data_IF_718713622220
#
_entry.id   IF_718713622220
#
_cell.length_a   1.000
_cell.length_b   1.000
_cell.length_c   1.000
_cell.angle_alpha   90.00
_cell.angle_beta   90.00
_cell.angle_gamma   90.00
#
_symmetry.space_group_name_H-M   'P 1'
#
loop_
_entity.id
_entity.type
_entity.pdbx_description
1 polymer ?
#
# COMPACT_ATOMS: atom_id res chain seq x y z
N UNK A 1 3.58 -66.48 -112.60
CA UNK A 1 4.86 -65.89 -111.77
C UNK A 1 4.29 -64.31 -111.30
N UNK A 2 3.46 -63.60 -111.85
CA UNK A 2 3.19 -62.19 -111.24
C UNK A 2 2.14 -62.37 -110.02
N UNK A 3 1.51 -63.52 -109.63
CA UNK A 3 1.06 -63.88 -108.32
C UNK A 3 1.63 -63.79 -106.87
N UNK A 4 3.08 -64.46 -107.68
CA UNK A 4 3.95 -64.55 -106.73
C UNK A 4 5.11 -63.76 -106.11
N UNK A 5 5.29 -62.78 -107.23
CA UNK A 5 6.07 -61.44 -107.16
C UNK A 5 5.09 -60.83 -105.65
N UNK A 6 3.51 -60.46 -106.60
CA UNK A 6 2.42 -59.55 -105.62
C UNK A 6 2.95 -60.28 -104.30
N UNK A 7 3.33 -61.60 -103.78
CA UNK A 7 2.70 -62.23 -102.44
C UNK A 7 3.91 -61.46 -101.64
N UNK A 8 5.11 -61.45 -102.32
CA UNK A 8 6.18 -61.25 -102.15
C UNK A 8 6.62 -60.14 -101.67
N UNK A 9 6.02 -58.80 -102.46
CA UNK A 9 6.13 -57.39 -102.33
C UNK A 9 5.12 -57.25 -101.23
N UNK A 10 3.43 -57.70 -100.69
CA UNK A 10 2.79 -57.73 -99.76
C UNK A 10 3.86 -58.07 -98.39
N UNK A 11 4.36 -59.13 -98.16
CA UNK A 11 5.45 -59.56 -96.77
C UNK A 11 6.53 -58.96 -97.05
N UNK A 12 6.88 -58.17 -97.78
CA UNK A 12 7.67 -57.10 -97.73
C UNK A 12 7.11 -55.72 -97.10
N UNK A 13 6.31 -55.79 -97.61
CA UNK A 13 5.50 -54.52 -96.83
C UNK A 13 4.81 -54.88 -95.43
N UNK A 14 4.25 -55.91 -95.37
CA UNK A 14 4.06 -56.36 -93.52
C UNK A 14 4.91 -56.36 -92.85
N UNK A 15 6.22 -57.00 -93.58
CA UNK A 15 7.63 -57.00 -92.51
C UNK A 15 8.28 -55.71 -92.14
N UNK A 16 8.19 -54.43 -92.94
CA UNK A 16 8.23 -53.05 -92.74
C UNK A 16 7.44 -52.66 -92.05
N UNK A 17 6.29 -53.00 -91.95
CA UNK A 17 5.07 -52.35 -91.30
C UNK A 17 5.13 -52.73 -89.78
N UNK A 18 5.69 -54.46 -89.56
CA UNK A 18 5.56 -54.94 -88.25
C UNK A 18 7.08 -54.33 -87.28
N UNK A 19 8.21 -53.92 -88.15
CA UNK A 19 9.31 -53.41 -87.44
C UNK A 19 8.97 -52.38 -87.57
N UNK A 20 8.28 -51.22 -87.90
CA UNK A 20 7.42 -49.85 -87.67
C UNK A 20 6.84 -50.09 -86.61
N UNK A 21 6.23 -50.79 -86.28
CA UNK A 21 5.13 -50.79 -84.83
C UNK A 21 6.19 -51.35 -83.53
N UNK A 22 6.84 -52.69 -84.18
CA UNK A 22 7.97 -53.06 -82.94
C UNK A 22 8.51 -51.61 -82.56
N UNK A 23 9.17 -51.01 -83.38
CA UNK A 23 10.21 -49.44 -82.86
C UNK A 23 9.37 -48.38 -82.29
N UNK A 24 7.67 -48.43 -82.46
CA UNK A 24 7.01 -47.98 -82.02
C UNK A 24 6.13 -48.18 -80.51
N UNK A 25 6.50 -49.55 -80.32
CA UNK A 25 6.04 -50.23 -78.97
C UNK A 25 7.29 -50.15 -78.25
N UNK A 26 8.24 -50.28 -79.11
CA UNK A 26 9.76 -49.70 -77.47
C UNK A 26 10.08 -49.01 -77.89
N UNK A 27 9.81 -47.57 -78.58
CA UNK A 27 9.63 -46.08 -77.92
C UNK A 27 8.38 -46.07 -76.86
N UNK A 28 7.21 -46.08 -76.87
CA UNK A 28 6.48 -45.96 -76.53
C UNK A 28 6.60 -46.79 -74.64
N UNK A 29 7.36 -47.80 -74.63
CA UNK A 29 7.91 -48.98 -73.47
C UNK A 29 8.82 -48.01 -72.83
N UNK A 30 9.29 -47.79 -73.44
CA UNK A 30 10.53 -46.46 -73.01
C UNK A 30 10.26 -45.05 -72.25
N UNK A 31 9.18 -44.68 -72.95
CA UNK A 31 8.26 -43.38 -72.59
C UNK A 31 7.57 -43.37 -71.28
N UNK A 32 6.60 -44.98 -71.65
CA UNK A 32 5.77 -45.21 -70.08
C UNK A 32 6.93 -45.35 -69.07
N UNK A 33 8.18 -46.00 -69.03
CA UNK A 33 9.09 -45.79 -67.90
C UNK A 33 9.93 -45.23 -67.17
N UNK A 34 9.79 -44.10 -68.36
CA UNK A 34 10.09 -42.52 -68.22
C UNK A 34 9.29 -41.61 -67.31
N UNK A 35 7.98 -41.84 -67.75
CA UNK A 35 7.05 -41.59 -67.01
C UNK A 35 6.58 -41.84 -65.46
N UNK A 36 6.65 -42.69 -65.85
CA UNK A 36 6.74 -43.74 -64.34
C UNK A 36 7.84 -43.43 -63.68
N UNK A 37 8.64 -43.34 -63.72
CA UNK A 37 10.07 -43.04 -62.86
C UNK A 37 9.62 -41.77 -62.71
N UNK A 38 9.32 -40.28 -63.43
CA UNK A 38 9.12 -39.24 -62.70
C UNK A 38 7.93 -39.16 -62.12
N UNK A 39 6.86 -40.22 -62.03
CA UNK A 39 5.65 -39.99 -61.42
C UNK A 39 6.20 -40.49 -60.04
N UNK A 40 7.31 -41.52 -59.73
CA UNK A 40 7.51 -42.21 -58.42
C UNK A 40 8.43 -41.18 -58.02
N UNK A 41 9.19 -40.25 -58.14
CA UNK A 41 10.03 -39.32 -58.01
C UNK A 41 8.91 -38.13 -57.29
N UNK A 42 8.20 -37.75 -58.25
CA UNK A 42 7.16 -37.05 -57.90
C UNK A 42 6.28 -37.11 -56.60
N UNK A 43 5.71 -38.41 -56.62
CA UNK A 43 5.61 -38.86 -55.54
C UNK A 43 6.34 -38.53 -53.97
N UNK A 44 7.40 -39.13 -53.91
CA UNK A 44 8.55 -39.27 -52.95
C UNK A 44 8.43 -37.31 -52.83
N UNK A 45 8.84 -36.63 -53.66
CA UNK A 45 8.91 -35.64 -53.33
C UNK A 45 7.75 -34.95 -52.56
N UNK A 46 6.85 -35.34 -52.69
CA UNK A 46 5.15 -35.05 -52.32
C UNK A 46 5.32 -35.36 -50.85
N UNK A 47 5.83 -36.66 -50.58
CA UNK A 47 5.89 -37.18 -49.73
C UNK A 47 6.38 -36.46 -48.50
N UNK A 48 7.63 -36.15 -49.13
CA UNK A 48 8.75 -35.46 -48.09
C UNK A 48 8.08 -33.92 -48.35
N UNK A 49 7.75 -32.94 -48.71
CA UNK A 49 7.12 -32.10 -48.84
C UNK A 49 5.97 -31.91 -47.52
N UNK A 50 5.24 -33.15 -47.55
CA UNK A 50 3.86 -33.40 -46.91
C UNK A 50 4.54 -33.43 -45.66
N UNK A 51 5.10 -34.16 -45.13
CA UNK A 51 5.89 -34.65 -43.63
C UNK A 51 7.00 -32.84 -43.24
N UNK A 52 7.22 -32.92 -43.82
CA UNK A 52 8.06 -30.61 -43.68
C UNK A 52 6.94 -30.19 -43.37
N UNK A 53 5.66 -30.18 -44.01
CA UNK A 53 4.26 -29.19 -43.53
C UNK A 53 4.38 -29.55 -42.35
N UNK A 54 3.92 -30.56 -41.89
CA UNK A 54 3.03 -31.68 -40.41
C UNK A 54 4.38 -31.13 -39.88
N UNK A 55 5.40 -31.56 -39.97
CA UNK A 55 6.40 -31.11 -38.97
C UNK A 55 6.53 -29.47 -38.36
N UNK A 56 6.70 -28.32 -39.48
CA UNK A 56 6.27 -26.85 -39.25
C UNK A 56 5.20 -26.81 -38.55
N UNK A 57 3.65 -27.17 -38.54
CA UNK A 57 2.86 -26.89 -38.26
C UNK A 57 2.66 -27.22 -36.63
N UNK A 58 3.24 -28.40 -36.62
CA UNK A 58 3.26 -28.66 -34.85
C UNK A 58 4.26 -27.85 -34.08
N UNK A 59 5.72 -27.98 -35.01
CA UNK A 59 6.33 -26.52 -34.44
C UNK A 59 5.38 -25.24 -33.87
N UNK A 60 4.85 -24.57 -35.22
CA UNK A 60 3.87 -23.82 -34.71
C UNK A 60 2.82 -23.45 -33.77
N UNK A 61 2.29 -24.41 -34.21
CA UNK A 61 1.02 -24.71 -32.83
C UNK A 61 1.62 -24.61 -31.36
N UNK A 62 3.11 -25.33 -31.09
CA UNK A 62 4.11 -25.44 -29.98
C UNK A 62 4.34 -24.03 -29.86
N UNK A 63 5.00 -23.10 -30.79
CA UNK A 63 5.22 -21.84 -30.43
C UNK A 63 4.02 -20.86 -30.02
N UNK A 64 2.84 -20.98 -30.76
CA UNK A 64 1.99 -20.57 -30.45
C UNK A 64 1.43 -20.72 -29.34
N UNK A 65 1.20 -22.09 -28.24
CA UNK A 65 1.00 -22.38 -27.03
C UNK A 65 1.81 -21.45 -26.06
N UNK A 66 3.16 -21.74 -26.24
CA UNK A 66 4.13 -21.11 -25.31
C UNK A 66 4.04 -19.60 -25.69
N UNK A 67 3.84 -18.85 -26.52
CA UNK A 67 3.27 -17.20 -26.63
C UNK A 67 2.19 -17.30 -25.77
N UNK A 68 1.34 -17.93 -25.92
CA UNK A 68 0.03 -17.48 -25.20
C UNK A 68 0.25 -17.63 -23.86
N UNK A 69 1.22 -18.70 -23.10
CA UNK A 69 1.43 -19.14 -21.94
C UNK A 69 2.05 -17.80 -21.31
N UNK A 70 3.39 -17.62 -21.60
CA UNK A 70 3.89 -15.95 -21.67
C UNK A 70 3.18 -15.06 -21.49
N UNK A 71 2.29 -14.62 -22.95
CA UNK A 71 1.53 -13.57 -22.79
C UNK A 71 0.62 -13.21 -21.57
N UNK A 72 0.16 -14.65 -20.98
CA UNK A 72 -0.86 -14.54 -19.83
C UNK A 72 -0.20 -14.78 -18.72
N UNK A 73 1.22 -15.00 -18.59
CA UNK A 73 1.57 -14.72 -17.19
C UNK A 73 2.07 -13.40 -17.41
N UNK A 74 2.46 -12.35 -18.98
CA UNK A 74 3.04 -11.25 -18.67
C UNK A 74 1.97 -10.02 -17.72
N UNK A 75 0.75 -10.52 -18.79
CA UNK A 75 -0.77 -9.74 -17.97
C UNK A 75 -1.04 -9.98 -16.39
N UNK A 76 -0.73 -10.77 -16.13
CA UNK A 76 -1.26 -11.25 -14.16
C UNK A 76 0.07 -10.64 -13.45
N UNK A 77 1.32 -10.63 -14.08
CA UNK A 77 2.04 -9.78 -13.40
C UNK A 77 1.43 -8.11 -14.17
N UNK A 78 1.59 -7.28 -14.90
CA UNK A 78 0.83 -6.40 -15.39
C UNK A 78 -0.51 -6.18 -14.35
N UNK A 79 -1.20 -6.77 -14.08
CA UNK A 79 -2.38 -6.79 -13.48
C UNK A 79 -2.15 -6.55 -11.93
N UNK A 80 -1.28 -6.72 -11.47
CA UNK A 80 -0.72 -7.45 -9.94
C UNK A 80 0.30 -5.37 -9.51
N UNK A 81 0.78 -5.39 -10.60
CA UNK A 81 1.55 -3.83 -10.48
C UNK A 81 0.85 -2.57 -10.73
N UNK A 82 -0.50 -3.09 -11.43
CA UNK A 82 -2.01 -1.99 -11.40
C UNK A 82 -2.55 -1.99 -9.80
N UNK A 83 -2.93 -3.30 -9.37
CA UNK A 83 -2.76 -3.27 -8.40
C UNK A 83 -2.33 -2.45 -6.85
N UNK A 84 -1.12 -2.82 -7.23
CA UNK A 84 -0.14 -2.20 -5.98
C UNK A 84 -0.28 -0.66 -6.20
N UNK A 85 -0.06 -0.13 -7.58
CA UNK A 85 0.22 0.94 -7.53
C UNK A 85 -1.20 2.32 -7.46
N UNK A 86 -2.51 1.09 -7.66
CA UNK A 86 -3.91 1.92 -6.78
C UNK A 86 -3.40 1.93 -5.71
N UNK A 87 -3.09 0.97 -4.75
CA UNK A 87 -2.77 0.59 -3.38
C UNK A 87 -1.87 2.23 -2.89
N UNK A 88 -0.78 2.07 -3.67
CA UNK A 88 0.21 3.43 -3.45
C UNK A 88 -0.48 4.52 -3.28
N UNK A 89 -1.25 4.76 -4.47
CA UNK A 89 -1.69 6.04 -4.75
C UNK A 89 -2.77 6.11 -3.35
N UNK A 90 -3.48 5.43 -3.33
CA UNK A 90 -4.76 5.16 -2.14
C UNK A 90 -4.08 5.92 -0.71
N UNK A 91 -3.23 5.05 -0.36
CA UNK A 91 -2.20 5.52 0.58
C UNK A 91 -1.79 6.88 0.84
N UNK A 92 -1.02 6.99 -0.20
CA UNK A 92 -0.95 8.80 -0.41
C UNK A 92 -1.47 9.94 -0.52
N UNK A 93 -2.57 9.36 -0.65
CA UNK A 93 -3.57 10.46 -0.72
C UNK A 93 -3.89 10.80 0.48
N UNK A 94 -4.58 9.61 1.32
CA UNK A 94 -5.19 9.58 2.76
C UNK A 94 -4.04 10.06 3.61
N UNK A 95 -2.61 10.07 3.43
CA UNK A 95 -1.15 10.70 4.05
C UNK A 95 -1.09 12.25 3.92
N UNK A 96 -1.51 12.31 2.73
CA UNK A 96 -1.41 13.91 2.41
C UNK A 96 -2.74 14.58 2.83
N UNK A 97 -3.84 14.17 2.98
CA UNK A 97 -4.97 14.53 3.52
C UNK A 97 -4.98 15.06 4.41
N UNK A 98 -4.97 14.14 5.53
CA UNK A 98 -4.14 13.79 7.36
C UNK A 98 -3.21 14.92 7.58
N UNK A 99 -2.11 14.84 6.39
CA UNK A 99 -1.10 16.08 6.91
C UNK A 99 -1.89 17.28 6.48
N UNK A 100 -2.45 17.48 5.64
CA UNK A 100 -2.95 18.86 5.20
C UNK A 100 -4.05 19.32 6.18
N UNK A 101 -4.78 18.26 7.40
CA UNK A 101 -5.56 18.63 8.13
C UNK A 101 -4.34 18.97 8.96
N UNK A 102 -3.35 18.30 9.46
CA UNK A 102 -2.20 18.74 10.49
C UNK A 102 -2.02 20.16 10.41
N UNK A 103 -1.17 20.50 9.49
CA UNK A 103 -0.74 21.80 8.41
C UNK A 103 -1.35 22.73 8.97
N UNK A 104 -3.15 22.77 8.71
CA UNK A 104 -3.90 23.52 8.52
C UNK A 104 -4.67 23.77 10.37
N UNK A 105 -4.56 23.20 11.01
CA UNK A 105 -4.47 22.96 12.45
C UNK A 105 -5.91 22.66 12.51
N UNK A 106 -6.43 21.67 12.15
CA UNK A 106 -7.76 20.99 11.71
C UNK A 106 -8.59 20.67 12.91
N UNK A 107 -9.57 21.24 13.83
CA UNK A 107 -9.75 20.47 15.07
C UNK A 107 -9.34 21.69 16.18
N UNK A 108 -8.50 22.74 15.81
CA UNK A 108 -7.86 23.53 16.93
C UNK A 108 -8.90 24.51 16.97
N UNK A 109 -9.11 25.34 17.99
CA UNK A 109 -9.32 26.49 18.17
C UNK A 109 -9.07 28.02 17.02
N UNK A 110 -9.65 28.78 17.10
CA UNK A 110 -9.29 30.03 16.11
C UNK A 110 -8.55 30.54 16.84
N UNK A 111 -8.32 30.71 18.07
CA UNK A 111 -7.65 31.46 19.05
C UNK A 111 -6.08 30.98 18.96
N UNK A 112 -6.37 29.77 18.93
CA UNK A 112 -4.75 28.45 19.02
C UNK A 112 -4.14 29.23 17.39
N UNK A 113 -4.87 28.49 16.47
CA UNK A 113 -4.42 28.99 14.90
C UNK A 113 -3.83 30.50 14.85
N UNK A 114 -4.77 31.53 15.36
CA UNK A 114 -3.77 32.44 15.64
C UNK A 114 -3.04 32.67 16.04
N UNK A 115 -2.41 32.34 17.63
CA UNK A 115 -1.00 32.90 18.02
C UNK A 115 -0.43 31.42 17.29
N UNK A 116 0.46 30.67 17.04
CA UNK A 116 0.61 29.69 16.46
C UNK A 116 0.82 30.28 15.23
N UNK A 117 0.28 30.58 13.73
CA UNK A 117 0.57 31.75 13.05
C UNK A 117 1.44 32.47 13.06
N UNK A 118 1.26 33.88 14.23
CA UNK A 118 1.68 34.80 14.22
C UNK A 118 3.41 34.13 14.86
N UNK A 119 3.12 32.90 15.86
CA UNK A 119 4.62 32.93 16.24
C UNK A 119 5.70 32.21 14.84
N UNK A 120 4.91 31.52 14.17
CA UNK A 120 5.25 31.23 13.15
C UNK A 120 5.93 32.67 12.11
N UNK A 121 5.44 33.75 12.01
CA UNK A 121 5.71 34.45 11.51
C UNK A 121 6.99 35.02 12.28
N UNK A 122 7.13 34.63 13.47
CA UNK A 122 8.42 35.65 14.48
C UNK A 122 7.67 36.88 15.07
N UNK A 123 6.47 37.17 15.10
CA UNK A 123 5.96 38.45 15.94
C UNK A 123 5.34 37.74 17.46
N UNK A 124 5.31 36.69 17.64
CA UNK A 124 5.04 36.33 18.94
C UNK A 124 6.63 34.99 19.23
N UNK A 125 7.00 35.68 19.96
CA UNK A 125 8.56 34.74 20.55
C UNK A 125 8.55 33.88 21.99
N UNK A 126 8.70 33.55 22.28
CA UNK A 126 8.97 32.26 23.00
C UNK A 126 7.53 31.43 23.30
N UNK A 127 7.33 31.06 22.27
CA UNK A 127 5.98 30.18 21.64
C UNK A 127 6.15 28.70 21.56
N UNK A 128 6.37 27.72 21.91
CA UNK A 128 7.40 26.02 21.61
C UNK A 128 6.03 25.49 20.78
N UNK A 129 4.56 25.71 20.88
CA UNK A 129 3.80 25.52 19.80
C UNK A 129 2.66 24.70 20.95
N UNK A 130 1.41 23.60 20.35
CA UNK A 130 0.74 23.40 21.15
C UNK A 130 0.60 22.18 21.54
N UNK A 131 0.48 21.61 22.71
CA UNK A 131 1.25 21.09 23.83
C UNK A 131 0.91 19.20 22.91
N UNK A 132 -0.58 19.01 22.16
CA UNK A 132 -0.36 17.77 21.43
C UNK A 132 0.46 17.60 20.16
N UNK A 133 1.39 18.64 19.85
CA UNK A 133 2.90 18.48 19.14
C UNK A 133 3.57 18.59 19.67
N UNK A 134 4.06 18.69 20.85
CA UNK A 134 5.36 18.44 21.83
C UNK A 134 5.19 17.13 22.41
N UNK A 135 4.34 16.30 21.78
CA UNK A 135 4.52 14.92 22.71
C UNK A 135 3.97 13.77 21.75
N UNK A 136 4.80 12.57 22.06
CA UNK A 136 4.16 11.47 21.11
C UNK A 136 3.83 10.13 22.14
N UNK A 137 2.58 9.67 22.12
CA UNK A 137 2.48 8.65 22.63
C UNK A 137 2.38 7.35 21.24
N UNK A 138 2.04 6.14 22.23
CA UNK A 138 2.17 4.87 20.94
C UNK A 138 0.67 4.99 20.82
N UNK A 139 0.15 4.52 19.85
CA UNK A 139 -0.97 3.85 18.70
C UNK A 139 -1.90 3.52 20.09
N UNK A 140 -1.41 2.48 20.71
CA UNK A 140 -1.95 1.74 21.56
C UNK A 140 -3.02 2.42 22.88
N UNK A 141 -2.70 3.64 23.03
CA UNK A 141 -2.77 4.38 24.40
C UNK A 141 -3.29 5.94 23.55
N UNK A 142 -3.16 6.02 22.65
CA UNK A 142 -3.06 7.46 21.92
C UNK A 142 -4.69 7.82 22.46
N UNK A 143 -5.90 6.89 22.06
CA UNK A 143 -7.25 7.28 22.93
C UNK A 143 -7.18 7.41 24.35
N UNK A 144 -6.52 6.78 25.26
CA UNK A 144 -6.35 7.16 26.59
C UNK A 144 -6.10 8.03 26.95
N UNK A 145 -4.87 9.02 26.14
CA UNK A 145 -4.10 10.15 26.54
C UNK A 145 -4.53 11.12 26.22
N UNK A 146 -5.16 11.16 25.23
CA UNK A 146 -6.10 12.15 24.58
C UNK A 146 -7.57 12.43 25.09
N UNK A 147 -7.88 11.40 25.78
CA UNK A 147 -8.97 11.14 26.26
C UNK A 147 -9.02 12.24 27.59
N UNK A 148 -7.40 11.58 28.50
CA UNK A 148 -6.94 12.21 29.74
C UNK A 148 -6.41 13.61 30.05
N UNK A 149 -6.01 14.32 28.29
CA UNK A 149 -5.65 15.44 28.48
C UNK A 149 -7.13 16.02 27.79
N UNK A 150 -7.94 15.97 26.73
CA UNK A 150 -9.04 16.35 26.71
C UNK A 150 -8.92 17.96 25.78
N UNK A 151 -9.40 19.17 25.99
CA UNK A 151 -9.21 20.19 26.01
C UNK A 151 -7.47 21.00 25.79
N UNK A 152 -7.17 19.96 27.11
CA UNK A 152 -5.90 20.52 27.21
C UNK A 152 -4.56 20.40 26.24
N UNK A 153 -5.36 19.96 25.44
CA UNK A 153 -4.88 19.10 23.91
C UNK A 153 -4.07 20.59 23.05
N UNK A 154 -4.95 21.47 23.40
CA UNK A 154 -4.89 22.74 22.53
C UNK A 154 -3.97 23.95 23.04
N UNK A 155 -3.42 23.58 24.53
CA UNK A 155 -2.63 24.47 25.19
C UNK A 155 -2.07 24.67 24.32
N UNK A 156 -1.61 25.80 24.41
CA UNK A 156 0.03 26.49 24.02
C UNK A 156 1.13 26.55 24.75
N UNK A 157 1.98 25.93 24.62
CA UNK A 157 3.56 25.94 25.46
C UNK A 157 4.63 26.98 25.24
N UNK A 158 4.65 27.78 26.02
CA UNK A 158 5.53 28.91 26.58
C UNK A 158 6.75 29.23 27.30
N UNK A 159 7.72 29.89 26.99
CA UNK A 159 9.08 29.66 27.49
C UNK A 159 8.61 30.34 29.34
N UNK A 160 7.96 31.59 29.48
CA UNK A 160 7.80 32.20 30.74
C UNK A 160 6.18 33.02 30.51
N UNK A 161 6.00 33.75 31.28
CA UNK A 161 4.77 33.90 31.34
C UNK A 161 5.00 35.62 30.80
N UNK A 162 5.98 35.89 30.95
CA UNK A 162 5.84 37.31 29.71
C UNK A 162 5.81 36.90 28.66
N UNK A 163 5.62 35.92 27.94
CA UNK A 163 5.70 35.51 26.38
C UNK A 163 4.02 35.29 26.45
N UNK A 164 3.52 34.68 27.27
CA UNK A 164 2.25 34.49 27.20
C UNK A 164 1.22 35.66 27.31
N UNK A 165 2.03 36.42 28.28
CA UNK A 165 1.12 37.71 28.53
C UNK A 165 1.03 38.15 27.42
N UNK A 166 2.04 38.50 26.45
CA UNK A 166 2.37 39.02 25.32
C UNK A 166 1.03 38.36 23.52
N UNK A 167 1.21 37.17 24.21
CA UNK A 167 0.49 36.21 23.44
C UNK A 167 -1.21 36.49 23.70
N UNK A 168 -1.77 36.57 24.69
CA UNK A 168 -2.71 36.86 25.66
C UNK A 168 -3.09 38.48 25.42
N UNK A 169 -2.39 39.31 25.07
CA UNK A 169 -3.03 40.56 24.66
C UNK A 169 -2.63 41.17 23.30
N UNK A 170 -2.04 40.32 22.74
CA UNK A 170 -2.62 39.73 21.18
C UNK A 170 -4.08 39.14 20.77
N UNK A 171 -4.53 38.19 20.97
CA UNK A 171 -5.41 37.88 20.82
C UNK A 171 -6.74 39.04 21.39
N UNK A 172 -6.07 39.50 22.34
CA UNK A 172 -7.21 40.48 23.29
C UNK A 172 -7.68 41.83 22.13
N UNK A 173 -6.36 41.95 21.72
CA UNK A 173 -6.55 43.49 20.44
C UNK A 173 -7.31 42.87 19.40
N UNK A 174 -6.73 42.00 18.99
CA UNK A 174 -7.61 41.30 17.39
C UNK A 174 -8.70 40.69 17.59
N UNK A 175 -9.57 40.34 18.90
CA UNK A 175 -10.53 39.42 19.21
C UNK A 175 -11.09 38.16 18.90
N UNK A 176 -9.84 37.55 18.68
CA UNK A 176 -9.18 35.99 18.24
C UNK A 176 -9.61 35.05 19.07
N UNK A 177 -10.60 35.79 20.45
CA UNK A 177 -11.14 35.10 21.46
C UNK A 177 -9.69 34.20 22.26
N UNK A 178 -10.48 33.14 22.88
CA UNK A 178 -9.24 32.80 24.28
C UNK A 178 -8.22 31.45 23.94
N UNK A 179 -7.35 31.42 24.39
CA UNK A 179 -6.74 30.45 24.52
C UNK A 179 -5.97 29.72 26.15
N UNK A 180 -5.42 28.80 26.12
CA UNK A 180 -4.82 28.58 27.49
C UNK A 180 -3.42 28.21 27.47
N UNK A 181 -2.20 28.74 28.20
CA UNK A 181 -0.96 28.52 27.82
C UNK A 181 -0.39 28.28 29.06
N UNK A 182 0.70 27.54 28.92
CA UNK A 182 1.23 26.92 29.64
C UNK A 182 3.00 27.06 29.77
N UNK A 183 3.43 28.20 30.71
CA UNK A 183 5.05 28.81 30.79
C UNK A 183 5.68 27.98 32.01
N UNK A 184 6.92 27.31 30.64
CA UNK A 184 7.32 26.05 31.56
C UNK A 184 8.31 26.52 32.87
N UNK A 185 8.65 27.67 32.49
CA UNK A 185 8.95 28.58 33.81
C UNK A 185 8.22 28.32 35.35
N UNK A 186 6.81 28.19 35.40
CA UNK A 186 5.98 27.86 36.60
C UNK A 186 5.53 27.04 36.38
N UNK A 187 5.27 26.32 36.02
CA UNK A 187 4.46 24.99 35.57
C UNK A 187 5.13 23.91 36.64
N UNK A 188 4.90 23.34 37.67
CA UNK A 188 5.17 22.15 38.44
C UNK A 188 4.07 21.07 38.32
N UNK A 189 4.94 19.80 38.37
CA UNK A 189 4.32 18.66 37.89
C UNK A 189 3.86 17.80 39.22
N UNK A 190 2.89 17.30 39.27
CA UNK A 190 2.74 16.79 40.62
C UNK A 190 2.36 15.26 40.10
N UNK A 191 2.59 14.66 40.96
CA UNK A 191 2.41 12.55 40.72
C UNK A 191 1.53 12.26 41.90
N UNK A 192 1.15 11.16 41.41
CA UNK A 192 0.38 10.32 42.43
C UNK A 192 0.85 9.41 42.86
N UNK A 193 0.80 9.51 44.12
CA UNK A 193 1.63 8.96 45.48
C UNK A 193 1.28 7.45 45.77
N UNK A 194 0.34 6.89 45.82
CA UNK A 194 -0.54 6.45 45.98
C UNK A 194 -0.03 4.50 45.62
N UNK A 195 0.38 3.70 46.77
CA UNK A 195 0.98 2.90 46.88
C UNK A 195 -0.31 1.50 46.37
N UNK A 196 0.21 0.64 45.37
CA UNK A 196 -0.39 -1.23 45.22
C UNK A 196 -1.45 -0.59 44.26
N UNK A 197 -0.91 0.87 42.67
CA UNK A 197 -1.71 0.81 41.92
C UNK A 197 -0.78 -0.18 40.98
N UNK A 198 -0.12 -0.72 40.60
CA UNK A 198 0.28 -1.90 40.20
C UNK A 198 0.17 -3.15 40.18
N UNK A 199 -0.56 -3.37 41.92
CA UNK A 199 -1.37 -4.37 41.76
C UNK A 199 -2.27 -4.68 41.39
N UNK A 200 -3.44 -3.71 40.94
CA UNK A 200 -4.97 -3.92 40.67
C UNK A 200 -4.89 -4.54 39.49
N UNK A 201 -5.68 -5.03 39.34
CA UNK A 201 -6.07 -6.17 38.16
C UNK A 201 -6.30 -4.67 37.14
N UNK A 202 -5.93 -5.01 35.71
CA UNK A 202 -6.25 -3.91 34.66
C UNK A 202 -5.71 -2.77 35.11
N UNK A 203 -4.26 -2.61 35.59
CA UNK A 203 -3.17 -1.60 35.89
C UNK A 203 -2.32 -1.73 34.27
N UNK A 204 -2.59 -0.59 33.83
CA UNK A 204 -1.93 -0.59 32.66
C UNK A 204 -0.61 0.66 33.23
N UNK A 205 -0.82 1.76 33.36
CA UNK A 205 0.70 2.98 33.85
C UNK A 205 -0.09 4.14 34.34
N UNK A 206 0.97 4.73 34.97
CA UNK A 206 0.29 6.46 35.14
C UNK A 206 0.25 6.74 33.65
N UNK A 207 -0.84 7.82 33.23
CA UNK A 207 -0.39 8.36 32.36
C UNK A 207 0.38 9.60 31.69
N UNK A 208 1.58 9.86 32.55
CA UNK A 208 2.94 10.45 32.35
C UNK A 208 3.78 9.78 31.52
N UNK A 209 3.47 8.17 32.16
CA UNK A 209 4.53 7.16 31.64
C UNK A 209 4.41 6.58 30.35
N UNK A 210 3.57 6.79 29.60
CA UNK A 210 3.07 6.35 28.50
C UNK A 210 3.30 7.53 27.25
N UNK A 211 3.20 8.93 27.80
CA UNK A 211 4.13 10.00 26.93
C UNK A 211 5.69 10.07 26.88
N UNK A 212 5.79 10.30 25.56
CA UNK A 212 7.61 10.15 25.45
C UNK A 212 6.86 12.07 25.12
N UNK A 213 8.39 12.66 25.42
CA UNK A 213 8.17 14.19 25.15
C UNK A 213 9.50 14.79 25.14
N UNK A 214 10.03 16.08 25.30
CA UNK A 214 11.66 16.67 25.56
C UNK A 214 11.42 17.25 27.49
N UNK A 215 12.23 16.51 28.26
CA UNK A 215 12.59 16.68 29.11
C UNK A 215 11.96 17.92 29.59
N UNK A 216 12.50 19.21 28.99
CA UNK A 216 11.83 20.35 29.41
C UNK A 216 10.10 20.72 29.58
N UNK A 217 9.24 19.89 28.81
CA UNK A 217 7.90 19.82 29.18
C UNK A 217 7.35 18.53 30.21
N UNK A 218 8.47 18.32 30.52
CA UNK A 218 8.15 16.95 31.64
C UNK A 218 7.10 17.70 32.81
N UNK A 219 7.18 18.65 33.09
CA UNK A 219 6.44 19.13 34.09
C UNK A 219 4.98 19.32 33.88
N UNK A 220 4.82 19.70 32.62
CA UNK A 220 3.93 20.27 32.36
C UNK A 220 3.02 18.82 32.13
N UNK A 221 3.40 17.96 31.85
CA UNK A 221 3.02 16.69 31.13
C UNK A 221 2.78 16.02 33.09
N UNK A 222 3.63 16.16 33.68
CA UNK A 222 3.15 15.65 35.24
C UNK A 222 2.11 16.26 35.95
N UNK A 223 1.82 17.75 35.57
CA UNK A 223 0.99 18.66 35.71
C UNK A 223 -0.63 18.37 35.44
N UNK A 224 -0.65 17.81 34.26
CA UNK A 224 -1.79 17.59 33.07
C UNK A 224 -2.08 15.92 33.59
N UNK A 225 -1.39 15.50 33.45
CA UNK A 225 -1.80 13.79 33.57
C UNK A 225 -0.88 13.10 34.84
N UNK A 226 -0.57 13.55 35.87
CA UNK A 226 0.02 12.80 36.65
C UNK A 226 -0.42 12.56 38.18
N UNK A 227 -2.11 12.66 37.93
CA UNK A 227 -3.12 12.05 39.00
C UNK A 227 -3.54 11.29 37.92
N UNK A 228 -3.71 10.57 36.94
CA UNK A 228 -4.46 10.11 35.90
C UNK A 228 -3.69 8.80 35.77
N UNK A 229 -4.46 7.68 36.11
CA UNK A 229 -4.24 6.15 36.20
C UNK A 229 -4.70 5.84 34.50
N UNK A 230 -4.59 5.08 33.81
CA UNK A 230 -4.57 4.16 32.54
C UNK A 230 -4.79 3.10 33.24
N UNK A 231 -5.93 2.02 32.66
CA UNK A 231 -6.07 1.05 32.80
C UNK A 231 -6.93 0.03 31.60
N UNK A 232 -7.29 -1.04 31.55
CA UNK A 232 -7.34 -1.62 30.21
C UNK A 232 -8.98 -1.51 29.90
N UNK A 233 -9.76 -1.57 30.85
CA UNK A 233 -11.06 -1.70 30.92
C UNK A 233 -11.96 -0.98 31.87
N UNK A 234 -13.46 -0.89 31.36
CA UNK A 234 -14.63 0.02 32.69
C UNK A 234 -14.47 -0.95 33.75
N UNK A 235 -14.29 -2.30 34.09
CA UNK A 235 -14.43 -2.82 34.97
C UNK A 235 -13.12 -3.02 36.17
N UNK A 236 -12.01 -2.82 35.47
CA UNK A 236 -10.81 -2.33 36.00
C UNK A 236 -10.77 -1.27 36.61
N UNK A 237 -11.48 0.06 35.81
CA UNK A 237 -11.55 1.33 36.19
C UNK A 237 -12.40 1.04 37.46
N UNK A 238 -13.75 0.69 37.83
CA UNK A 238 -14.42 0.53 38.50
C UNK A 238 -13.92 -0.02 39.45
N UNK A 239 -13.38 -1.31 39.29
CA UNK A 239 -12.79 -1.96 40.71
C UNK A 239 -11.72 -0.92 41.11
N UNK A 240 -10.51 -0.34 40.72
CA UNK A 240 -9.80 0.61 41.21
C UNK A 240 -10.29 1.78 41.61
N UNK A 241 -11.43 2.65 41.49
CA UNK A 241 -11.95 3.43 41.78
C UNK A 241 -12.54 3.61 43.17
N UNK A 242 -13.70 2.37 43.42
CA UNK A 242 -13.83 1.45 44.75
C UNK A 242 -12.45 1.16 45.73
N UNK A 243 -11.67 0.68 45.23
CA UNK A 243 -10.66 0.64 46.44
C UNK A 243 -10.03 1.53 47.05
N UNK A 244 -9.78 2.89 45.69
CA UNK A 244 -9.45 3.87 45.71
C UNK A 244 -10.44 5.00 47.01
N UNK A 245 -11.34 4.91 46.77
CA UNK A 245 -12.28 5.91 47.23
C UNK A 245 -12.82 6.79 45.83
N UNK A 246 -12.58 6.84 44.60
CA UNK A 246 -12.48 8.03 43.73
C UNK A 246 -11.78 9.33 43.74
N UNK A 247 -10.40 9.02 44.31
CA UNK A 247 -9.90 9.83 44.72
C UNK A 247 -8.56 10.86 43.46
N UNK A 248 -8.44 10.06 42.38
CA UNK A 248 -7.96 10.45 41.33
C UNK A 248 -8.76 10.12 40.18
N UNK A 249 -7.95 10.90 38.73
CA UNK A 249 -8.93 10.17 37.65
C UNK A 249 -8.48 8.79 36.83
N UNK A 250 -9.23 8.22 36.85
CA UNK A 250 -9.07 6.96 35.93
C UNK A 250 -9.75 6.99 34.26
N UNK A 251 -8.45 6.22 33.28
CA UNK A 251 -8.82 6.39 32.41
C UNK A 251 -8.89 5.11 31.70
N UNK A 252 -9.67 4.64 30.79
CA UNK A 252 -9.56 3.17 30.13
C UNK A 252 -8.76 3.03 28.52
N UNK A 253 -8.56 2.07 28.78
CA UNK A 253 -7.84 2.05 27.05
C UNK A 253 -8.70 2.59 25.71
N UNK A 254 -10.05 2.38 26.47
CA UNK A 254 -10.82 3.13 24.60
C UNK A 254 -11.71 3.89 25.33
N UNK A 255 -10.86 4.67 25.99
CA UNK A 255 -11.54 5.90 26.57
C UNK A 255 -12.67 6.65 27.03
N UNK A 256 -12.82 5.79 28.14
CA UNK A 256 -14.04 5.56 29.21
C UNK A 256 -13.20 6.83 30.56
N UNK A 257 -14.14 7.41 30.98
CA UNK A 257 -13.57 8.04 32.26
C UNK A 257 -14.25 8.16 33.40
N UNK A 258 -13.53 7.98 35.00
CA UNK A 258 -13.77 7.75 36.06
C UNK A 258 -13.27 9.31 36.65
N UNK A 259 -13.97 10.13 36.87
CA UNK A 259 -13.24 11.06 37.55
C UNK A 259 -13.34 10.80 38.82
N UNK A 260 -12.50 11.92 40.03
CA UNK A 260 -12.73 12.18 41.25
C UNK A 260 -13.78 12.62 41.71
N UNK A 261 -14.07 11.91 42.78
CA UNK A 261 -15.78 12.13 43.06
C UNK A 261 -16.66 11.13 42.94
N UNK A 262 -15.98 10.39 41.82
CA UNK A 262 -17.43 9.12 41.49
C UNK A 262 -18.14 9.25 39.46
N UNK A 263 -18.03 10.55 39.21
CA UNK A 263 -18.43 10.57 38.47
C UNK A 263 -17.74 10.19 36.56
N UNK A 264 -18.84 9.64 36.05
CA UNK A 264 -18.51 8.84 34.75
C UNK A 264 -18.58 9.33 33.76
N UNK A 265 -18.10 9.40 32.71
CA UNK A 265 -17.82 9.85 31.30
C UNK A 265 -17.57 8.74 30.14
N UNK A 266 -18.44 8.08 29.23
CA UNK A 266 -18.02 7.22 28.37
C UNK A 266 -18.91 7.08 27.13
N UNK A 267 -18.90 7.01 25.92
CA UNK A 267 -19.40 6.64 24.93
C UNK A 267 -18.67 6.42 23.86
N UNK A 268 -19.05 6.16 22.53
CA UNK A 268 -18.08 5.44 21.24
C UNK A 268 -17.80 6.76 20.62
N UNK A 269 -16.01 6.42 20.67
CA UNK A 269 -15.35 7.30 19.84
C UNK A 269 -15.33 6.60 18.51
N UNK A 270 -14.85 7.35 17.79
CA UNK A 270 -14.31 7.45 16.10
C UNK A 270 -12.88 6.58 16.20
N UNK A 271 -12.49 5.22 16.35
CA UNK A 271 -11.00 5.16 15.96
C UNK A 271 -10.53 6.18 15.32
N UNK A 272 -9.39 6.80 15.80
CA UNK A 272 -8.46 7.70 14.42
C UNK A 272 -8.96 8.75 14.06
N UNK A 273 -10.12 9.58 15.00
CA UNK A 273 -10.23 10.56 14.77
C UNK A 273 -9.48 11.94 15.98
N UNK A 274 -8.86 11.39 16.35
CA UNK A 274 -7.93 12.19 17.47
C UNK A 274 -6.60 13.01 16.81
N UNK A 275 -6.17 13.89 17.47
CA UNK A 275 -4.82 14.72 16.90
C UNK A 275 -3.76 14.02 17.51
N UNK A 276 -4.07 13.04 18.67
CA UNK A 276 -2.47 12.29 18.69
C UNK A 276 -2.30 11.15 17.29
N UNK A 277 -3.64 10.36 17.63
CA UNK A 277 -3.67 9.34 16.81
C UNK A 277 -3.55 9.69 15.15
N UNK A 278 -3.35 10.98 14.96
CA UNK A 278 -3.74 11.63 13.41
C UNK A 278 -2.04 11.20 12.77
N UNK A 279 -1.24 11.89 13.64
CA UNK A 279 0.47 11.42 13.60
C UNK A 279 0.67 10.41 13.16
N UNK A 280 0.61 9.68 14.37
CA UNK A 280 0.81 7.80 14.26
C UNK A 280 0.46 7.59 12.86
N UNK A 281 -0.95 8.03 12.69
CA UNK A 281 -1.57 7.31 11.03
C UNK A 281 -0.77 7.92 10.04
N UNK A 282 -0.23 9.36 10.09
CA UNK A 282 0.41 9.68 9.00
C UNK A 282 1.46 9.02 8.64
N UNK A 283 2.62 8.86 10.07
CA UNK A 283 3.60 7.88 10.09
C UNK A 283 3.44 6.55 9.76
N UNK A 284 2.80 5.86 9.86
CA UNK A 284 2.05 4.67 9.59
C UNK A 284 2.02 4.24 7.96
N UNK A 285 1.09 5.40 7.46
CA UNK A 285 0.51 5.32 5.94
C UNK A 285 1.64 5.58 5.29
N UNK A 286 2.92 6.42 5.23
CA UNK A 286 4.08 6.71 5.07
C UNK A 286 5.66 5.29 5.09
N UNK A 287 5.21 4.66 6.12
CA UNK A 287 5.96 3.31 6.31
C UNK A 287 5.16 2.66 4.91
N UNK A 288 3.92 2.37 5.08
CA UNK A 288 3.16 1.36 4.43
C UNK A 288 3.66 1.39 2.55
N UNK A 289 3.27 2.72 2.72
CA UNK A 289 3.60 3.49 0.84
C UNK A 289 5.08 3.26 1.24
N UNK A 290 6.30 3.19 1.54
CA UNK A 290 7.25 2.86 1.32
C UNK A 290 7.87 1.07 1.29
N UNK A 291 6.93 0.52 1.88
CA UNK A 291 6.75 -0.84 1.69
C UNK A 291 6.34 -1.34 -0.10
N UNK A 292 5.10 -0.39 0.13
CA UNK A 292 4.26 -1.13 -1.36
C UNK A 292 5.22 -0.23 -2.31
N UNK A 293 5.43 0.54 -2.25
CA UNK A 293 6.93 0.94 -3.17
C UNK A 293 7.90 0.00 -4.15
N UNK A 294 8.67 -0.55 -2.62
CA UNK A 294 9.62 -1.68 -2.91
C UNK A 294 9.08 -2.92 -3.47
N UNK A 295 7.65 -3.66 -2.94
CA UNK A 295 7.24 -4.36 -3.87
C UNK A 295 6.74 -4.14 -5.43
N UNK A 296 5.97 -3.00 -5.73
CA UNK A 296 6.04 -2.46 -7.11
C UNK A 296 7.29 -2.32 -7.60
N UNK A 297 7.97 -1.92 -7.27
CA UNK A 297 9.56 -1.89 -8.08
C UNK A 297 10.00 -3.98 -8.43
N UNK A 298 9.79 -4.58 -7.24
CA UNK A 298 10.67 -5.97 -7.62
C UNK A 298 9.48 -6.27 -8.68
N UNK A 299 7.98 -6.09 -8.59
CA UNK A 299 6.89 -6.53 -9.40
C UNK A 299 7.69 -5.98 -10.67
N UNK A 300 8.14 -4.56 -11.10
CA UNK A 300 8.32 -3.82 -12.08
C UNK A 300 9.34 -4.63 -13.21
N UNK A 301 10.75 -4.94 -12.10
CA UNK A 301 11.50 -5.30 -12.67
C UNK A 301 11.38 -6.82 -13.57
N UNK A 302 10.45 -7.66 -12.66
CA UNK A 302 9.65 -9.28 -13.07
C UNK A 302 9.14 -8.66 -14.59
N UNK A 303 8.13 -8.07 -14.44
CA UNK A 303 7.17 -7.68 -15.48
C UNK A 303 7.99 -7.70 -17.03
N UNK A 304 9.33 -6.40 -16.69
CA UNK A 304 10.40 -6.19 -17.84
C UNK A 304 10.93 -7.44 -17.75
N UNK A 305 11.52 -8.46 -17.55
CA UNK A 305 11.85 -9.85 -18.00
C UNK A 305 10.71 -10.56 -18.44
N UNK A 306 9.76 -10.37 -17.85
CA UNK A 306 8.66 -10.90 -18.80
C UNK A 306 8.65 -10.77 -20.19
N UNK A 307 8.78 -9.55 -20.47
CA UNK A 307 8.56 -8.84 -21.42
C UNK A 307 10.19 -9.29 -22.71
N UNK A 308 10.52 -9.04 -21.89
CA UNK A 308 11.74 -9.80 -22.65
C UNK A 308 11.98 -11.09 -23.35
N UNK A 309 12.06 -12.06 -22.47
CA UNK A 309 11.33 -13.78 -22.69
C UNK A 309 10.34 -13.92 -23.62
N UNK A 310 9.55 -12.53 -23.90
CA UNK A 310 8.25 -12.87 -25.19
C UNK A 310 8.89 -12.65 -26.59
#
# INVERSE_FOLDING_TARGET
KVQASAAASSMEEIGQRSGSVDDLLAACGKETQRIFAQQQESRENLAFLQQRIDENSNALSGYQMKLQGKTAAAEKIKSKLDELAAAVQQKQQRANLLSDLEKNMEGFSGAVKAVIRQSRAGALRGIHGVLSQLITVEDAHSTAIEVALGAAMQNIVTDNEADAKRAMQYLKQNNAGRATFLPISNIQGRRLEERGLEDCFGYVALAPELVDCDRRYSQIISNLLGRTVIVEDLDSAIGMAKQYHNRFRIVTLDGQVMNPGGSMSGGSRAKGAGVLSRANQIEALHSEVKALEGQMHDVQAEYKLSLIHI
#
